data_IF_365030535796
#
_entry.id   IF_365030535796
#
_cell.length_a   1.000
_cell.length_b   1.000
_cell.length_c   1.000
_cell.angle_alpha   90.00
_cell.angle_beta   90.00
_cell.angle_gamma   90.00
#
_symmetry.space_group_name_H-M   'P 1'
#
loop_
_entity.id
_entity.type
_entity.pdbx_description
1 polymer ?
#
# COMPACT_ATOMS: atom_id res chain seq x y z
N UNK A 1 5.40 -25.23 -29.54
CA UNK A 1 5.34 -23.99 -29.10
C UNK A 1 4.04 -24.53 -27.83
N UNK A 2 4.47 -24.30 -27.19
CA UNK A 2 3.38 -24.43 -25.57
C UNK A 2 2.05 -23.74 -26.12
N UNK A 3 1.55 -24.87 -26.30
CA UNK A 3 -0.34 -24.09 -26.14
C UNK A 3 -0.98 -23.44 -24.70
N UNK A 4 -0.63 -22.66 -24.59
CA UNK A 4 -1.69 -22.14 -23.14
C UNK A 4 -2.78 -21.69 -22.84
N UNK A 5 -3.58 -21.57 -24.07
CA UNK A 5 -5.02 -22.12 -24.25
C UNK A 5 -5.51 -23.51 -23.61
N UNK A 6 -4.30 -24.30 -23.95
CA UNK A 6 -4.87 -26.12 -23.47
C UNK A 6 -5.71 -25.81 -21.85
N UNK A 7 -6.57 -26.80 -22.19
CA UNK A 7 -7.09 -26.38 -20.78
C UNK A 7 -6.51 -26.90 -19.33
N UNK A 8 -5.67 -27.91 -19.93
CA UNK A 8 -4.96 -28.52 -18.88
C UNK A 8 -3.78 -27.52 -18.19
N UNK A 9 -3.28 -26.57 -19.44
CA UNK A 9 -2.68 -25.86 -18.96
C UNK A 9 -3.05 -24.84 -17.81
N UNK A 10 -4.34 -24.10 -17.97
CA UNK A 10 -4.89 -23.32 -17.59
C UNK A 10 -5.51 -24.13 -15.94
N UNK A 11 -5.67 -25.31 -16.27
CA UNK A 11 -6.01 -25.49 -14.79
C UNK A 11 -4.87 -25.89 -13.58
N UNK A 12 -3.59 -26.53 -14.04
CA UNK A 12 -2.06 -26.17 -14.00
C UNK A 12 -1.88 -24.23 -12.98
N UNK A 13 -2.36 -23.46 -14.14
CA UNK A 13 -1.64 -22.29 -13.24
C UNK A 13 -3.31 -21.69 -12.21
N UNK A 14 -4.39 -22.08 -12.59
CA UNK A 14 -5.53 -22.10 -11.96
C UNK A 14 -5.02 -22.57 -9.84
N UNK A 15 -4.20 -23.46 -10.08
CA UNK A 15 -4.16 -24.34 -8.70
C UNK A 15 -2.78 -23.34 -8.69
N UNK A 16 -1.72 -23.06 -9.35
CA UNK A 16 -0.54 -22.18 -8.73
C UNK A 16 -1.11 -21.11 -8.47
N UNK A 17 -2.05 -20.06 -8.79
CA UNK A 17 -3.08 -18.80 -8.49
C UNK A 17 -3.77 -19.30 -6.62
N UNK A 18 -4.10 -20.23 -6.63
CA UNK A 18 -4.76 -20.48 -5.37
C UNK A 18 -3.60 -20.56 -4.11
N UNK A 19 -2.62 -21.41 -4.57
CA UNK A 19 -1.64 -21.31 -3.39
C UNK A 19 -0.58 -20.15 -3.05
N UNK A 20 -0.99 -19.46 -4.14
CA UNK A 20 0.04 -18.04 -4.54
C UNK A 20 -0.74 -16.87 -3.42
N UNK A 21 -2.53 -17.09 -3.44
CA UNK A 21 -3.14 -16.19 -2.79
C UNK A 21 -2.84 -16.77 -1.19
N UNK A 22 -2.93 -17.62 -0.32
CA UNK A 22 -2.58 -18.20 0.38
C UNK A 22 -1.35 -17.77 1.07
N UNK A 23 -0.45 -18.24 -0.11
CA UNK A 23 0.53 -17.36 0.61
C UNK A 23 0.80 -15.73 0.78
N UNK A 24 0.03 -15.13 -0.36
CA UNK A 24 0.27 -13.67 -0.21
C UNK A 24 -0.83 -13.13 1.20
N UNK A 25 -2.01 -13.94 1.50
CA UNK A 25 -2.51 -13.92 2.22
C UNK A 25 -1.67 -14.13 3.61
N UNK A 26 -1.00 -14.89 3.52
CA UNK A 26 -0.23 -15.22 5.24
C UNK A 26 0.94 -14.37 5.36
N UNK A 27 1.47 -14.14 4.42
CA UNK A 27 2.72 -12.34 4.25
C UNK A 27 2.05 -11.56 4.85
N UNK A 28 1.16 -10.75 4.27
CA UNK A 28 -0.39 -10.04 4.66
C UNK A 28 -0.40 -10.04 6.16
N UNK A 29 -0.81 -11.35 6.65
CA UNK A 29 -1.65 -11.64 7.77
C UNK A 29 -0.46 -11.04 8.89
N UNK A 30 0.92 -11.62 8.71
CA UNK A 30 2.04 -11.58 9.19
C UNK A 30 2.50 -10.11 9.56
N UNK A 31 2.25 -9.58 8.15
CA UNK A 31 2.74 -7.94 8.05
C UNK A 31 1.99 -7.15 9.64
N UNK A 32 0.50 -7.47 9.45
CA UNK A 32 -0.46 -6.95 9.95
C UNK A 32 -0.44 -6.95 11.35
N UNK A 33 -0.06 -8.32 11.95
CA UNK A 33 0.42 -8.88 12.84
C UNK A 33 1.24 -7.65 13.93
N UNK A 34 2.63 -7.48 12.92
CA UNK A 34 3.60 -6.98 13.27
C UNK A 34 2.93 -5.68 13.45
N UNK A 35 2.28 -5.00 12.81
CA UNK A 35 1.95 -3.71 12.47
C UNK A 35 0.69 -3.15 13.61
N UNK A 36 -0.17 -4.23 14.21
CA UNK A 36 -1.10 -4.23 14.81
C UNK A 36 -1.11 -3.10 15.81
N UNK A 37 -0.13 -3.19 16.85
CA UNK A 37 0.18 -1.99 17.43
C UNK A 37 0.11 -0.64 17.29
N UNK A 38 0.89 -0.21 16.15
CA UNK A 38 1.10 0.87 15.43
C UNK A 38 -0.34 1.01 14.92
N UNK A 39 -1.39 0.22 14.16
CA UNK A 39 -2.90 0.36 14.37
C UNK A 39 -3.74 0.88 15.06
N UNK A 40 -3.38 -0.10 16.22
CA UNK A 40 -4.07 0.57 16.97
C UNK A 40 -3.73 1.82 17.66
N UNK A 41 -2.79 2.20 17.54
CA UNK A 41 -2.43 3.31 18.30
C UNK A 41 -2.70 4.43 17.32
N UNK A 42 -3.05 4.31 16.15
CA UNK A 42 -3.69 5.39 14.96
C UNK A 42 -5.15 5.10 15.44
N UNK A 43 -5.75 4.02 15.39
CA UNK A 43 -7.25 4.02 15.38
C UNK A 43 -7.72 4.66 16.92
N UNK A 44 -6.92 4.51 17.70
CA UNK A 44 -7.52 5.56 19.09
C UNK A 44 -6.84 6.97 19.47
N UNK A 45 -6.78 7.58 18.20
CA UNK A 45 -6.50 8.66 18.05
C UNK A 45 -5.40 9.28 19.00
N UNK A 46 -4.43 8.59 18.95
CA UNK A 46 -2.93 9.28 20.29
C UNK A 46 -2.22 9.88 19.42
N UNK A 47 -2.82 10.14 17.81
CA UNK A 47 -1.92 10.63 16.89
C UNK A 47 -2.78 12.12 16.54
N UNK A 48 -2.46 12.99 15.67
CA UNK A 48 -2.97 14.19 15.04
C UNK A 48 -3.25 13.34 14.05
N UNK A 49 -5.24 13.46 13.40
CA UNK A 49 -5.59 13.04 12.82
C UNK A 49 -5.21 13.53 11.13
N UNK A 50 -4.51 12.86 10.16
CA UNK A 50 -3.84 13.26 9.22
C UNK A 50 -4.40 12.46 7.87
N UNK A 51 -4.76 13.46 6.87
CA UNK A 51 -5.71 13.15 5.73
C UNK A 51 -4.66 11.78 5.22
N UNK A 52 -3.20 11.85 5.10
CA UNK A 52 -3.03 10.21 4.42
C UNK A 52 -3.25 9.16 5.48
N UNK A 53 -3.56 9.10 6.91
CA UNK A 53 -4.24 7.95 7.48
C UNK A 53 -5.40 7.27 6.48
N UNK A 54 -6.16 8.09 6.03
CA UNK A 54 -7.88 7.39 5.11
C UNK A 54 -6.49 6.49 3.90
N UNK A 55 -5.94 6.91 3.38
CA UNK A 55 -5.25 5.88 2.37
C UNK A 55 -4.75 4.38 2.58
N UNK A 56 -3.84 4.88 4.16
CA UNK A 56 -3.68 3.84 4.54
C UNK A 56 -4.38 2.47 5.11
N UNK A 57 -5.38 3.33 5.70
CA UNK A 57 -6.61 2.25 6.56
C UNK A 57 -7.50 1.64 5.47
N UNK A 58 -7.61 2.80 4.34
CA UNK A 58 -8.40 1.87 3.00
C UNK A 58 -7.73 0.97 2.24
N UNK A 59 -6.71 0.76 1.78
CA UNK A 59 -5.41 0.25 1.47
C UNK A 59 -5.70 -0.88 2.01
N UNK A 60 -5.43 -1.42 3.39
CA UNK A 60 -5.68 -2.31 4.39
C UNK A 60 -6.75 -3.43 4.40
N UNK A 61 -8.06 -2.43 4.52
CA UNK A 61 -9.20 -2.83 4.41
C UNK A 61 -9.88 -3.25 3.11
N UNK A 62 -9.48 -2.74 1.94
CA UNK A 62 -9.85 -3.55 0.59
C UNK A 62 -8.78 -4.66 0.56
N UNK A 63 -7.90 -4.69 0.39
CA UNK A 63 -7.05 -5.90 0.23
C UNK A 63 -7.89 -6.99 1.19
N UNK A 64 -8.14 -6.44 2.80
CA UNK A 64 -8.64 -7.42 2.86
C UNK A 64 -10.11 -8.42 2.36
N UNK A 65 -10.55 -7.37 1.79
CA UNK A 65 -11.88 -7.37 1.27
C UNK A 65 -11.47 -7.96 0.34
N UNK A 66 -10.49 -8.24 -0.51
CA UNK A 66 -10.00 -8.20 -2.03
C UNK A 66 -9.93 -9.86 -1.84
N UNK A 67 -8.90 -9.88 -0.80
CA UNK A 67 -8.54 -12.05 -0.96
C UNK A 67 -9.88 -12.44 -0.25
N UNK A 68 -10.74 -11.61 0.50
CA UNK A 68 -12.36 -12.89 0.71
C UNK A 68 -12.69 -12.63 -0.73
N UNK A 69 -12.83 -11.75 -1.60
CA UNK A 69 -13.56 -12.32 -2.72
C UNK A 69 -13.06 -13.02 -3.62
N UNK A 70 -11.77 -13.43 -3.70
CA UNK A 70 -11.03 -13.95 -4.68
C UNK A 70 -10.71 -15.53 -3.62
N UNK A 71 -11.06 -15.82 -2.58
CA UNK A 71 -11.42 -17.16 -1.58
C UNK A 71 -12.68 -17.40 -2.24
N UNK A 72 -13.65 -16.37 -2.32
CA UNK A 72 -15.52 -16.90 -2.60
C UNK A 72 -14.96 -17.41 -3.91
N UNK A 73 -14.72 -16.39 -4.89
CA UNK A 73 -14.32 -16.68 -6.44
C UNK A 73 -13.91 -18.31 -6.55
N UNK A 74 -13.07 -18.55 -6.04
CA UNK A 74 -12.56 -19.97 -5.82
C UNK A 74 -12.42 -20.95 -5.06
N UNK A 75 -13.45 -20.95 -4.67
CA UNK A 75 -14.09 -21.91 -3.31
C UNK A 75 -15.27 -21.69 -3.47
N UNK A 76 -16.15 -21.25 -4.01
CA UNK A 76 -17.86 -21.48 -3.98
C UNK A 76 -17.84 -23.22 -4.53
N UNK A 77 -19.14 -23.41 -3.65
CA UNK A 77 -19.26 -24.65 -4.16
C UNK A 77 -20.75 -25.06 -5.07
N UNK A 78 -21.32 -23.98 -4.74
CA UNK A 78 -22.69 -23.53 -5.45
C UNK A 78 -22.93 -22.80 -6.66
N UNK A 79 -23.73 -22.08 -7.63
CA UNK A 79 -23.45 -21.64 -8.90
C UNK A 79 -23.57 -20.31 -8.26
N UNK A 80 -23.33 -19.17 -8.91
CA UNK A 80 -23.08 -17.95 -8.45
C UNK A 80 -22.62 -17.14 -9.39
N UNK A 81 -22.97 -15.94 -9.70
CA UNK A 81 -22.81 -14.79 -10.61
C UNK A 81 -21.51 -14.71 -10.63
N UNK A 82 -20.75 -15.01 -11.24
CA UNK A 82 -19.25 -14.94 -11.31
C UNK A 82 -18.68 -13.51 -12.06
N UNK A 83 -19.44 -12.96 -12.57
CA UNK A 83 -18.76 -11.67 -13.61
C UNK A 83 -19.36 -10.84 -12.25
N UNK A 84 -20.24 -11.03 -11.78
CA UNK A 84 -20.52 -9.92 -10.41
C UNK A 84 -19.59 -9.80 -9.95
N UNK A 85 -19.16 -11.37 -9.44
CA UNK A 85 -18.34 -11.14 -8.37
C UNK A 85 -16.21 -10.38 -8.83
N UNK A 86 -16.56 -10.82 -9.95
CA UNK A 86 -15.01 -10.62 -10.71
C UNK A 86 -15.16 -9.16 -11.01
N UNK A 87 -16.29 -8.51 -11.25
CA UNK A 87 -16.36 -7.10 -11.12
C UNK A 87 -16.03 -6.28 -9.78
N UNK A 88 -16.41 -7.55 -8.66
CA UNK A 88 -16.25 -6.91 -7.29
C UNK A 88 -15.19 -7.07 -6.77
N UNK A 89 -13.90 -7.91 -7.53
CA UNK A 89 -12.36 -8.39 -7.34
C UNK A 89 -11.84 -6.94 -7.89
N UNK A 90 -12.24 -7.00 -9.32
CA UNK A 90 -11.77 -5.83 -9.75
C UNK A 90 -11.67 -4.84 -9.26
N UNK A 91 -13.08 -3.75 -8.61
CA UNK A 91 -13.02 -2.47 -8.36
C UNK A 91 -12.11 -2.79 -6.77
N UNK A 92 -11.87 -3.70 -6.08
CA UNK A 92 -11.19 -3.77 -4.90
C UNK A 92 -9.43 -3.40 -4.91
N UNK A 93 -9.39 -4.40 -6.19
CA UNK A 93 -8.25 -4.24 -6.50
C UNK A 93 -7.71 -3.05 -7.14
N UNK A 94 -8.33 -1.98 -8.10
CA UNK A 94 -8.69 -0.63 -8.30
C UNK A 94 -8.48 0.05 -7.13
N UNK A 95 -9.09 0.02 -6.09
CA UNK A 95 -9.01 0.69 -4.72
C UNK A 95 -7.44 0.46 -4.19
N UNK A 96 -7.16 -0.45 -4.24
CA UNK A 96 -5.87 -1.09 -3.72
C UNK A 96 -5.01 -0.21 -4.10
N UNK A 97 -4.99 -0.22 -5.36
CA UNK A 97 -4.19 -0.32 -6.10
C UNK A 97 -4.10 1.72 -5.80
N UNK A 98 -5.04 2.31 -6.10
CA UNK A 98 -5.15 4.12 -6.32
C UNK A 98 -4.91 4.27 -4.20
N UNK A 99 -5.40 3.27 -3.39
CA UNK A 99 -4.64 3.72 -1.94
C UNK A 99 -3.20 3.97 -1.77
N UNK A 100 -2.95 3.11 -2.07
CA UNK A 100 -1.07 2.52 -2.23
C UNK A 100 -0.04 3.65 -3.17
N UNK A 101 -0.56 3.75 -4.11
CA UNK A 101 -0.19 5.18 -4.99
C UNK A 101 -0.35 6.23 -4.18
N UNK A 102 -1.65 6.76 -3.67
CA UNK A 102 -1.66 7.97 -3.05
C UNK A 102 -0.86 7.92 -1.69
N UNK A 103 -1.06 6.83 -1.25
CA UNK A 103 -0.02 6.80 -0.12
C UNK A 103 2.05 7.15 -0.29
N UNK A 104 2.23 6.75 -1.27
CA UNK A 104 3.27 7.29 -2.39
C UNK A 104 3.54 8.32 -2.69
N UNK A 105 2.29 9.39 -3.43
CA UNK A 105 2.03 10.59 -4.21
C UNK A 105 2.45 11.56 -2.56
N UNK A 106 1.45 10.86 -1.42
CA UNK A 106 1.68 11.98 -0.34
C UNK A 106 2.97 12.51 0.17
N UNK A 107 3.77 11.05 0.38
CA UNK A 107 5.14 10.98 0.69
C UNK A 107 6.44 12.06 -0.59
N UNK A 108 5.81 11.68 -1.50
CA UNK A 108 6.45 12.61 -3.01
C UNK A 108 5.95 14.36 -2.64
N UNK A 109 4.79 14.59 -1.82
CA UNK A 109 4.36 16.10 -1.61
C UNK A 109 5.01 16.66 -0.35
N UNK A 110 5.32 15.60 0.67
CA UNK A 110 6.55 15.97 1.72
C UNK A 110 7.57 17.20 1.30
N UNK A 111 8.44 16.38 -0.14
CA UNK A 111 9.11 16.59 -0.11
C UNK A 111 9.33 18.30 -0.53
N UNK A 112 8.17 18.93 -1.24
CA UNK A 112 8.25 19.88 -1.79
C UNK A 112 7.92 21.29 -0.67
N UNK A 113 8.43 22.09 -0.84
CA UNK A 113 7.97 23.67 0.48
C UNK A 113 7.74 24.43 -0.88
N UNK A 114 7.04 25.15 -0.30
CA UNK A 114 6.28 26.96 -0.79
C UNK A 114 5.62 26.33 -2.00
N UNK A 115 5.38 27.46 -2.86
CA UNK A 115 4.72 27.18 -4.09
C UNK A 115 5.14 25.65 -4.83
N UNK A 116 6.02 25.07 -4.76
CA UNK A 116 5.95 24.39 -5.76
C UNK A 116 5.22 23.02 -4.85
N UNK A 117 4.91 22.94 -3.70
CA UNK A 117 4.13 21.85 -3.18
C UNK A 117 2.65 22.24 -3.14
N UNK A 118 2.33 22.87 -3.59
CA UNK A 118 0.91 23.10 -3.62
C UNK A 118 0.84 22.43 -5.17
N UNK A 119 1.59 23.25 -6.29
CA UNK A 119 1.53 22.75 -7.75
C UNK A 119 1.68 21.26 -8.09
N UNK A 120 2.76 20.80 -7.20
CA UNK A 120 2.91 19.14 -7.11
C UNK A 120 1.59 18.60 -6.29
N UNK A 121 1.47 18.85 -5.55
CA UNK A 121 -0.14 18.20 -4.71
C UNK A 121 -1.49 18.20 -5.55
N UNK A 122 -1.95 19.49 -6.14
CA UNK A 122 -2.62 19.70 -7.05
C UNK A 122 -2.12 18.56 -8.16
N UNK A 123 -1.27 18.66 -8.71
CA UNK A 123 -0.96 17.31 -10.10
C UNK A 123 -1.04 16.31 -9.60
N UNK A 124 -0.79 16.23 -8.40
CA UNK A 124 -0.90 14.52 -7.70
C UNK A 124 -1.93 13.95 -7.72
N UNK A 125 -3.18 15.06 -6.69
CA UNK A 125 -4.60 14.95 -6.91
C UNK A 125 -5.27 14.31 -8.07
N UNK A 126 -5.20 15.38 -9.06
CA UNK A 126 -5.58 14.81 -10.90
C UNK A 126 -4.75 13.57 -11.37
N UNK A 127 -3.79 13.09 -10.75
CA UNK A 127 -3.54 12.36 -11.93
C UNK A 127 -4.19 10.58 -11.06
N UNK A 128 -4.26 10.89 -9.19
CA UNK A 128 -4.73 9.71 -8.46
C UNK A 128 -5.96 9.90 -9.16
N UNK A 129 -6.88 11.05 -9.08
CA UNK A 129 -8.46 10.84 -9.91
C UNK A 129 -8.35 10.22 -11.19
N UNK A 130 -7.20 10.88 -11.95
CA UNK A 130 -7.21 9.76 -13.48
C UNK A 130 -7.42 8.43 -13.71
N UNK A 131 -6.39 7.82 -12.30
CA UNK A 131 -6.10 6.69 -12.17
C UNK A 131 -7.58 5.99 -11.68
N UNK A 132 -7.77 6.51 -10.47
CA UNK A 132 -8.95 6.13 -9.77
C UNK A 132 -9.99 5.88 -11.28
N UNK A 133 -10.42 6.92 -12.45
CA UNK A 133 -11.22 6.88 -12.89
C UNK A 133 -11.12 6.08 -14.09
N UNK A 134 -9.83 5.73 -14.52
CA UNK A 134 -9.44 4.17 -15.43
C UNK A 134 -9.39 2.73 -14.68
N UNK A 135 -9.51 2.58 -13.36
CA UNK A 135 -9.63 1.67 -13.03
C UNK A 135 -10.83 1.62 -12.59
N UNK A 136 -11.86 2.22 -12.32
CA UNK A 136 -13.31 2.21 -12.24
C UNK A 136 -14.12 1.90 -13.95
N UNK A 137 -13.55 2.33 -14.61
CA UNK A 137 -13.71 2.21 -16.05
C UNK A 137 -13.21 0.69 -16.55
N UNK A 138 -12.58 0.31 -16.07
CA UNK A 138 -11.97 -1.34 -16.48
C UNK A 138 -12.74 -2.26 -15.73
N UNK A 139 -13.81 -1.83 -14.79
CA UNK A 139 -14.04 -2.82 -13.75
C UNK A 139 -14.70 -4.30 -14.50
N UNK A 140 -15.28 -4.15 -15.87
CA UNK A 140 -16.25 -4.90 -16.18
C UNK A 140 -14.93 -5.68 -17.55
N UNK A 141 -13.61 -5.36 -17.47
CA UNK A 141 -12.91 -5.67 -18.76
C UNK A 141 -12.57 -7.41 -18.50
N UNK A 142 -12.73 -7.79 -17.58
CA UNK A 142 -12.92 -8.90 -17.08
C UNK A 142 -13.97 -9.70 -17.12
N UNK A 143 -14.60 -10.96 -18.25
CA UNK A 143 -15.56 -11.53 -18.17
C UNK A 143 -14.89 -13.00 -17.51
N UNK A 144 -16.00 -12.92 -16.81
CA UNK A 144 -15.89 -15.18 -16.30
C UNK A 144 -17.50 -15.20 -16.04
N UNK A 145 -17.45 -16.86 -16.50
CA UNK A 145 -18.96 -17.22 -16.41
C UNK A 145 -18.70 -18.78 -15.19
N UNK A 146 -19.74 -18.73 -14.71
CA UNK A 146 -19.86 -20.34 -13.82
C UNK A 146 -19.36 -21.69 -15.16
N UNK A 147 -18.97 -22.54 -14.88
CA UNK A 147 -19.17 -23.52 -15.55
C UNK A 147 -19.82 -24.69 -14.55
N UNK A 148 -20.70 -25.40 -15.03
CA UNK A 148 -20.84 -26.65 -14.71
C UNK A 148 -19.68 -27.94 -14.97
N UNK A 149 -19.60 -28.42 -13.54
CA UNK A 149 -18.88 -29.98 -13.59
C UNK A 149 -17.57 -29.63 -13.74
N UNK A 150 -16.60 -28.13 -13.70
CA UNK A 150 -15.61 -27.33 -13.56
C UNK A 150 -15.47 -27.69 -12.21
N UNK A 151 -14.21 -28.15 -12.01
CA UNK A 151 -13.67 -28.53 -10.97
C UNK A 151 -13.16 -30.23 -10.13
N UNK A 152 -12.94 -30.11 -8.59
CA UNK A 152 -13.25 -31.73 -7.61
C UNK A 152 -15.07 -32.13 -8.08
N UNK A 153 -15.03 -33.57 -8.29
CA UNK A 153 -16.23 -33.89 -8.29
C UNK A 153 -17.04 -33.61 -7.05
N UNK A 154 -16.65 -33.19 -5.74
CA UNK A 154 -17.56 -32.73 -4.58
C UNK A 154 -18.27 -31.24 -4.64
N UNK A 155 -18.07 -30.64 -6.07
CA UNK A 155 -18.12 -29.44 -6.41
C UNK A 155 -19.39 -28.94 -7.63
N UNK A 156 -20.57 -28.71 -7.62
CA UNK A 156 -21.26 -28.35 -8.85
C UNK A 156 -20.61 -27.91 -9.94
N UNK A 157 -19.82 -27.02 -9.41
CA UNK A 157 -18.63 -26.37 -10.99
C UNK A 157 -17.85 -24.87 -10.28
N UNK A 158 -17.05 -24.15 -11.30
CA UNK A 158 -16.25 -23.14 -10.36
C UNK A 158 -16.61 -22.31 -11.66
N UNK A 159 -15.98 -21.01 -11.05
CA UNK A 159 -15.71 -19.55 -11.93
C UNK A 159 -14.32 -20.38 -12.51
N UNK A 160 -14.80 -19.55 -14.01
CA UNK A 160 -13.56 -19.41 -14.98
C UNK A 160 -13.61 -18.10 -15.74
N UNK A 161 -12.14 -17.71 -16.15
CA UNK A 161 -12.19 -16.72 -17.14
C UNK A 161 -12.52 -17.00 -18.41
N UNK A 162 -13.62 -15.77 -19.11
CA UNK A 162 -13.88 -16.35 -20.53
C UNK A 162 -12.91 -15.47 -21.55
N UNK A 163 -12.75 -14.14 -21.19
CA UNK A 163 -12.33 -13.36 -21.85
C UNK A 163 -11.65 -11.90 -21.33
N UNK A 164 -10.34 -11.50 -21.78
CA UNK A 164 -9.92 -10.46 -21.17
C UNK A 164 -10.38 -9.20 -22.16
N UNK A 165 -10.86 -8.06 -22.04
CA UNK A 165 -10.86 -7.21 -22.96
C UNK A 165 -9.61 -7.07 -23.28
N UNK A 166 -8.72 -6.62 -24.17
CA UNK A 166 -7.64 -5.46 -24.58
C UNK A 166 -7.32 -3.78 -23.78
N UNK A 167 -8.62 -3.73 -23.46
CA UNK A 167 -8.66 -2.61 -22.57
C UNK A 167 -8.07 -2.43 -21.48
N UNK A 168 -8.37 -3.81 -20.97
CA UNK A 168 -7.26 -4.21 -19.44
C UNK A 168 -6.26 -3.57 -19.15
N UNK A 169 -5.60 -3.87 -19.96
CA UNK A 169 -4.25 -3.50 -20.12
C UNK A 169 -3.75 -1.75 -20.09
N UNK A 170 -4.51 -0.78 -20.08
CA UNK A 170 -4.78 0.68 -20.07
C UNK A 170 -4.71 0.97 -18.47
N UNK A 171 -5.58 0.16 -17.93
CA UNK A 171 -5.14 0.17 -16.48
C UNK A 171 -4.04 0.00 -15.40
N UNK A 172 -3.37 -0.88 -15.74
CA UNK A 172 -1.74 -1.19 -15.40
C UNK A 172 -0.90 -0.23 -16.26
N UNK A 173 -0.92 0.21 -17.38
CA UNK A 173 -0.01 1.37 -17.82
C UNK A 173 -0.21 2.27 -16.98
N UNK A 174 -1.51 2.71 -16.66
CA UNK A 174 -2.02 4.28 -16.14
C UNK A 174 -0.85 4.08 -14.66
N UNK A 175 -1.35 3.05 -13.95
CA UNK A 175 -0.87 3.22 -12.76
C UNK A 175 0.46 3.20 -12.50
N UNK A 176 1.51 2.14 -13.85
CA UNK A 176 2.61 2.05 -14.22
C UNK A 176 3.21 3.63 -14.08
N UNK A 177 2.90 4.43 -15.26
CA UNK A 177 3.00 5.62 -15.33
C UNK A 177 3.08 6.57 -14.42
N UNK A 178 1.34 6.32 -13.71
CA UNK A 178 1.58 7.16 -12.07
C UNK A 178 2.73 6.91 -11.17
N UNK A 179 3.59 5.78 -10.85
CA UNK A 179 4.15 5.38 -10.53
C UNK A 179 5.40 5.90 -10.77
N UNK A 180 6.07 5.64 -11.93
CA UNK A 180 7.22 6.32 -12.48
C UNK A 180 7.09 7.82 -12.57
N UNK A 181 5.64 8.76 -12.50
CA UNK A 181 5.85 10.35 -12.28
C UNK A 181 6.09 10.56 -10.55
N UNK A 182 5.54 10.03 -9.81
CA UNK A 182 6.10 9.72 -8.63
C UNK A 182 7.38 9.57 -7.93
N UNK A 183 8.00 8.44 -8.30
CA UNK A 183 9.03 8.55 -8.20
C UNK A 183 10.45 9.73 -8.85
N UNK A 184 10.11 10.06 -10.22
CA UNK A 184 10.81 10.65 -10.71
C UNK A 184 10.37 12.19 -10.13
N UNK A 185 9.21 12.71 -9.46
CA UNK A 185 9.10 13.86 -8.51
C UNK A 185 9.86 13.49 -7.23
N UNK A 186 10.05 12.44 -6.41
CA UNK A 186 10.46 11.98 -5.40
C UNK A 186 12.07 12.22 -5.92
N UNK A 187 12.40 11.37 -6.43
CA UNK A 187 14.12 11.69 -6.92
C UNK A 187 14.51 13.11 -7.60
N UNK A 188 13.73 14.01 -8.16
CA UNK A 188 13.97 15.53 -8.79
C UNK A 188 13.89 16.39 -6.98
N UNK A 189 12.77 16.28 -6.55
CA UNK A 189 12.99 16.87 -5.41
C UNK A 189 13.98 16.36 -3.95
N UNK A 190 14.79 15.59 -3.65
CA UNK A 190 15.32 15.04 -3.62
C UNK A 190 16.96 15.62 -4.11
N UNK A 191 17.27 15.98 -5.35
CA UNK A 191 18.55 16.56 -5.72
C UNK A 191 18.03 18.08 -5.68
N UNK A 192 16.77 18.44 -5.70
CA UNK A 192 16.62 20.12 -5.31
C UNK A 192 17.16 20.64 -3.47
N UNK A 193 17.12 19.04 -2.97
CA UNK A 193 17.60 19.41 -1.34
C UNK A 193 19.03 19.87 -1.22
N UNK A 194 19.46 21.64 -0.85
CA UNK A 194 20.79 21.56 -0.92
C UNK A 194 21.25 21.57 1.15
N UNK A 195 20.29 20.88 1.78
CA UNK A 195 19.85 20.75 3.40
C UNK A 195 20.82 19.43 3.76
N UNK A 196 21.72 19.85 4.95
CA UNK A 196 21.88 18.78 5.63
C UNK A 196 22.06 17.03 4.97
N UNK A 197 23.12 16.78 5.00
CA UNK A 197 23.16 15.63 4.53
C UNK A 197 22.83 14.23 5.18
N UNK A 198 23.00 14.16 6.35
CA UNK A 198 22.79 12.82 7.29
C UNK A 198 21.13 12.31 8.06
N UNK A 199 19.98 13.01 7.88
CA UNK A 199 18.92 12.67 8.45
C UNK A 199 17.89 12.30 7.30
N UNK A 200 18.11 12.98 6.43
CA UNK A 200 16.97 13.18 5.18
C UNK A 200 17.62 11.89 4.17
N UNK A 201 19.25 11.57 3.96
CA UNK A 201 19.30 10.69 2.75
C UNK A 201 18.87 9.53 3.68
N UNK A 202 19.00 8.70 4.82
CA UNK A 202 18.72 7.47 5.53
C UNK A 202 17.19 7.01 4.65
N UNK A 203 16.00 8.15 5.41
CA UNK A 203 14.57 7.80 5.08
C UNK A 203 14.72 8.00 3.22
N UNK A 204 15.32 8.40 3.06
CA UNK A 204 15.28 9.28 0.78
C UNK A 204 15.84 7.13 0.43
N UNK A 205 16.65 7.10 1.00
CA UNK A 205 17.57 5.68 0.34
C UNK A 205 16.19 4.40 0.50
N UNK A 206 15.80 4.16 1.64
CA UNK A 206 14.83 3.20 2.07
C UNK A 206 13.52 3.53 1.76
N UNK A 207 13.22 4.51 1.44
CA UNK A 207 11.88 5.15 0.13
C UNK A 207 12.03 4.91 -1.13
N UNK A 208 13.14 4.83 -1.56
CA UNK A 208 13.41 4.74 -3.08
C UNK A 208 13.15 3.35 -3.34
N UNK A 209 14.07 2.52 -2.18
CA UNK A 209 13.94 0.99 -3.07
C UNK A 209 12.78 0.44 -2.60
N UNK A 210 11.55 0.82 -1.61
CA UNK A 210 10.40 0.50 -1.57
C UNK A 210 9.61 1.16 -2.87
N UNK A 211 9.41 1.80 -3.63
CA UNK A 211 8.96 2.38 -4.30
C UNK A 211 9.44 1.93 -5.93
N UNK A 212 10.83 0.98 -6.10
CA UNK A 212 11.56 0.22 -6.90
C UNK A 212 10.43 -0.66 -7.35
N UNK A 213 10.32 -1.20 -5.91
CA UNK A 213 9.68 -2.30 -5.69
C UNK A 213 8.85 -2.30 -6.36
N UNK A 214 7.64 -1.72 -6.10
CA UNK A 214 6.24 -1.18 -6.43
C UNK A 214 5.85 -1.26 -7.81
N UNK A 215 7.22 -0.36 -8.41
CA UNK A 215 7.09 -0.28 -9.56
C UNK A 215 7.64 -1.01 -10.49
N UNK A 216 8.28 -2.21 -10.04
CA UNK A 216 8.55 -3.39 -11.02
C UNK A 216 7.91 -4.40 -10.77
N UNK A 217 6.65 -4.16 -9.62
CA UNK A 217 5.74 -5.30 -9.37
C UNK A 217 4.92 -5.00 -10.48
N UNK A 218 4.64 -3.69 -11.03
CA UNK A 218 3.22 -3.00 -11.32
C UNK A 218 3.56 -3.70 -13.11
N UNK A 219 5.17 -3.40 -13.34
CA UNK A 219 5.90 -3.64 -14.34
C UNK A 219 5.58 -4.97 -15.05
N UNK A 220 5.91 -6.75 -14.13
CA UNK A 220 5.69 -8.16 -14.33
C UNK A 220 4.14 -7.89 -14.64
N UNK A 221 3.64 -7.63 -13.81
CA UNK A 221 1.95 -7.39 -14.45
C UNK A 221 1.61 -7.00 -15.85
N UNK A 222 2.09 -5.89 -16.12
CA UNK A 222 2.06 -4.80 -17.62
C UNK A 222 2.39 -6.08 -18.52
N UNK A 223 3.91 -6.66 -17.72
CA UNK A 223 4.60 -7.26 -18.89
C UNK A 223 3.68 -8.88 -19.00
N UNK A 224 3.28 -9.60 -17.98
CA UNK A 224 2.31 -10.91 -18.27
C UNK A 224 1.16 -10.12 -19.19
N UNK A 225 0.30 -8.74 -19.12
CA UNK A 225 -1.03 -8.63 -19.69
C UNK A 225 -0.57 -8.49 -20.88
N UNK A 226 0.81 -7.55 -21.15
CA UNK A 226 1.06 -7.43 -23.01
C UNK A 226 1.21 -8.65 -23.73
N UNK A 227 1.88 -9.76 -23.12
CA UNK A 227 2.33 -10.83 -23.58
C UNK A 227 0.60 -11.39 -24.16
N UNK A 228 -0.02 -11.52 -23.56
CA UNK A 228 -1.53 -12.39 -23.82
C UNK A 228 -1.29 -13.59 -23.88
N UNK A 229 -1.07 -14.18 -22.64
CA UNK A 229 -0.56 -15.46 -23.09
C UNK A 229 -1.95 -16.37 -22.63
N UNK A 230 -2.51 -16.06 -21.63
CA UNK A 230 -3.90 -16.69 -21.62
C UNK A 230 -4.63 -15.42 -20.17
N UNK A 231 -5.53 -15.76 -20.37
CA UNK A 231 -7.02 -14.68 -19.12
C UNK A 231 -6.25 -15.02 -17.74
N UNK A 232 -6.27 -16.27 -17.14
CA UNK A 232 -5.01 -16.39 -15.98
C UNK A 232 -4.12 -16.54 -15.63
N UNK A 233 -2.93 -16.52 -16.56
CA UNK A 233 -1.97 -16.08 -16.34
C UNK A 233 -1.26 -15.13 -16.45
N UNK A 234 -2.61 -14.22 -17.09
CA UNK A 234 -2.06 -12.27 -17.25
C UNK A 234 -2.56 -11.76 -15.83
N UNK A 235 -3.63 -12.51 -15.00
CA UNK A 235 -3.83 -12.26 -14.14
C UNK A 235 -3.12 -12.47 -12.66
N UNK A 236 -2.45 -14.13 -13.03
CA UNK A 236 -1.66 -14.13 -11.97
C UNK A 236 -0.78 -13.57 -11.08
N UNK A 237 0.05 -12.47 -11.72
CA UNK A 237 1.01 -11.67 -11.38
C UNK A 237 0.04 -10.67 -10.59
N UNK A 238 -1.26 -10.11 -10.35
CA UNK A 238 -1.98 -9.80 -10.13
C UNK A 238 -2.09 -9.37 -8.76
N UNK A 239 -2.59 -10.34 -8.15
CA UNK A 239 -2.50 -10.83 -6.31
C UNK A 239 -1.16 -10.49 -5.64
N UNK A 240 0.05 -11.18 -6.27
CA UNK A 240 1.76 -10.56 -5.67
C UNK A 240 1.65 -9.18 -5.58
N UNK A 241 1.44 -8.76 -7.08
CA UNK A 241 1.71 -7.59 -7.26
C UNK A 241 0.78 -6.09 -5.76
N UNK A 242 -0.67 -6.61 -6.01
CA UNK A 242 -0.87 -5.85 -5.00
C UNK A 242 -0.57 -5.95 -3.69
N UNK A 243 -0.13 -7.48 -3.14
CA UNK A 243 0.29 -6.96 -1.94
C UNK A 243 1.82 -6.33 -1.78
N UNK A 244 2.71 -6.62 -2.77
CA UNK A 244 3.72 -5.71 -2.65
C UNK A 244 3.47 -4.30 -2.82
N UNK A 245 2.59 -3.56 -3.40
CA UNK A 245 2.23 -2.31 -3.72
C UNK A 245 1.81 -2.17 -2.02
N UNK A 246 0.87 -2.37 -1.15
CA UNK A 246 0.30 -1.92 -0.06
C UNK A 246 1.17 -2.34 1.25
N UNK A 247 1.68 -3.35 1.12
CA UNK A 247 2.74 -3.68 2.08
C UNK A 247 4.14 -2.51 2.01
N UNK A 248 4.56 -2.32 0.67
CA UNK A 248 5.62 -1.11 0.77
C UNK A 248 5.12 0.02 0.76
N UNK A 249 3.76 0.61 0.63
CA UNK A 249 3.01 1.82 0.87
C UNK A 249 3.16 2.01 2.37
N UNK A 250 2.47 1.10 3.12
CA UNK A 250 2.05 1.21 4.13
C UNK A 250 3.18 0.88 5.07
N UNK A 251 4.58 0.62 5.14
CA UNK A 251 5.25 -0.18 5.72
C UNK A 251 6.04 1.60 6.00
N UNK A 252 5.84 2.45 4.87
CA UNK A 252 6.28 3.38 4.46
C UNK A 252 6.10 4.47 5.02
N UNK A 253 4.64 4.12 5.74
CA UNK A 253 3.87 5.30 5.60
C UNK A 253 4.16 4.97 7.67
N UNK A 254 4.60 3.53 7.88
CA UNK A 254 4.57 3.60 9.13
C UNK A 254 5.90 4.61 9.43
N UNK A 255 6.93 3.82 8.70
CA UNK A 255 8.43 4.44 9.29
C UNK A 255 8.02 6.17 9.37
N UNK A 256 7.74 6.59 8.40
CA UNK A 256 7.78 8.15 8.18
C UNK A 256 7.21 8.67 9.87
N UNK A 257 5.93 8.04 10.02
CA UNK A 257 5.16 8.25 11.20
C UNK A 257 5.77 8.34 12.66
N UNK A 258 6.49 7.44 12.85
CA UNK A 258 7.41 6.95 13.73
C UNK A 258 8.45 7.66 13.73
N UNK A 259 9.26 8.25 13.00
CA UNK A 259 10.31 9.39 12.45
C UNK A 259 9.72 10.83 13.39
N UNK A 260 8.72 11.26 13.05
CA UNK A 260 7.97 12.42 12.86
C UNK A 260 7.64 11.98 14.55
N UNK A 261 7.42 11.22 15.21
CA UNK A 261 6.44 10.91 16.70
C UNK A 261 8.24 11.30 17.51
N UNK A 262 9.19 10.73 16.91
CA UNK A 262 10.11 10.95 17.82
C UNK A 262 11.37 12.21 17.66
N UNK A 263 11.17 13.18 16.78
CA UNK A 263 11.51 14.34 16.39
C UNK A 263 10.41 15.27 17.63
N UNK A 264 8.97 14.88 17.30
CA UNK A 264 8.25 15.96 17.96
C UNK A 264 9.00 15.80 20.14
N UNK A 265 9.61 14.55 20.12
CA UNK A 265 9.80 14.22 21.97
C UNK A 265 11.02 14.83 22.13
N UNK A 266 12.16 14.49 21.09
CA UNK A 266 13.16 15.30 21.60
C UNK A 266 13.09 16.91 21.14
N UNK A 267 12.56 17.49 20.19
CA UNK A 267 12.71 18.97 20.09
C UNK A 267 11.76 19.99 21.01
N UNK A 268 11.32 19.24 21.85
CA UNK A 268 10.60 19.52 23.23
C UNK A 268 11.46 19.75 24.63
N UNK A 269 12.54 18.90 24.53
CA UNK A 269 13.76 18.67 25.64
C UNK A 269 14.82 19.45 25.16
N UNK A 270 15.22 20.40 24.14
CA UNK A 270 16.98 20.62 23.81
C UNK A 270 16.39 22.67 24.05
N UNK A 271 15.36 23.37 24.09
CA UNK A 271 15.61 24.77 23.91
C UNK A 271 15.47 25.26 25.01
N UNK A 272 16.08 24.84 26.67
CA UNK A 272 15.69 25.78 27.90
C UNK A 272 16.72 26.04 28.53
N UNK A 273 18.31 25.59 27.81
CA UNK A 273 19.17 25.59 28.38
C UNK A 273 20.24 26.24 27.88
N UNK A 274 20.65 27.27 27.10
CA UNK A 274 21.82 28.66 26.75
C UNK A 274 21.35 29.45 26.51
N UNK A 275 20.59 30.15 27.87
CA UNK A 275 20.32 31.58 28.20
C UNK A 275 20.49 32.19 29.18
N UNK A 276 21.44 31.44 30.10
CA UNK A 276 21.91 31.94 31.29
C UNK A 276 23.39 31.62 31.71
N UNK A 277 24.41 32.35 30.46
CA UNK A 277 25.49 32.84 31.58
C UNK A 277 26.41 34.05 30.66
N UNK A 278 25.53 34.86 30.54
CA UNK A 278 26.20 36.50 30.97
C UNK A 278 26.51 36.59 32.09
N UNK A 279 27.47 35.67 32.40
CA UNK A 279 28.24 36.95 33.94
C UNK A 279 29.16 37.37 33.67
N UNK A 280 28.02 39.27 34.14
CA UNK A 280 29.03 40.25 33.81
C UNK A 280 30.15 40.47 34.75
N UNK A 281 31.33 40.18 33.89
CA UNK A 281 32.75 40.61 34.62
C UNK A 281 33.04 41.67 33.00
N UNK A 282 32.45 42.41 34.11
CA UNK A 282 32.72 43.89 33.58
C UNK A 282 33.92 44.63 35.10
N UNK A 283 35.29 44.25 34.62
CA UNK A 283 36.31 44.69 35.07
C UNK A 283 36.39 46.49 35.47
N UNK A 284 36.67 46.99 36.60
CA UNK A 284 36.63 47.95 37.17
C UNK A 284 37.41 49.13 36.74
N UNK A 285 37.49 49.93 35.94
CA UNK A 285 37.73 51.14 35.21
C UNK A 285 37.04 52.37 36.17
N UNK A 286 37.89 52.84 36.96
CA UNK A 286 37.78 54.10 37.15
C UNK A 286 37.49 55.45 36.29
N UNK A 287 36.75 55.74 36.80
CA UNK A 287 36.51 57.47 35.88
C UNK A 287 35.43 58.36 36.65
N UNK A 288 35.71 59.25 37.63
CA UNK A 288 35.45 60.22 38.01
C UNK A 288 34.82 61.74 37.22
N UNK A 289 33.94 61.82 37.79
CA UNK A 289 32.84 62.75 36.67
C UNK A 289 31.93 63.16 37.65
N UNK A 290 31.83 64.51 38.20
CA UNK A 290 30.99 65.41 38.77
C UNK A 290 29.37 65.32 38.01
N UNK A 291 28.46 65.81 39.05
CA UNK A 291 27.67 66.62 38.96
C UNK A 291 26.82 67.35 37.63
N UNK A 292 25.18 67.03 37.53
CA UNK A 292 24.71 67.85 37.29
C UNK A 292 23.19 67.67 37.26
N UNK A 293 22.10 68.11 37.93
CA UNK A 293 21.19 68.67 38.38
C UNK A 293 20.16 68.74 37.28
N UNK A 294 18.83 67.97 37.28
CA UNK A 294 18.00 68.07 36.37
C UNK A 294 16.80 67.44 37.03
N UNK A 295 15.74 68.03 37.50
CA UNK A 295 14.53 68.15 37.86
C UNK A 295 13.38 67.50 36.41
N UNK A 296 12.56 66.81 37.31
CA UNK A 296 11.04 67.19 36.32
C UNK A 296 10.61 65.50 36.04
N UNK A 297 9.34 65.70 36.61
CA UNK A 297 7.96 65.43 36.34
C UNK A 297 7.85 63.68 36.45
N UNK A 298 6.99 62.88 37.07
CA UNK A 298 5.69 62.91 37.17
C UNK A 298 5.13 61.16 36.20
N UNK A 299 4.54 60.42 36.81
CA UNK A 299 3.53 59.59 36.94
C UNK A 299 3.45 58.96 35.13
N UNK A 300 3.26 57.64 35.52
CA UNK A 300 1.93 56.99 35.66
C UNK A 300 2.38 55.11 35.50
N UNK A 301 1.58 54.30 36.10
CA UNK A 301 1.37 53.38 36.51
C UNK A 301 0.83 52.72 35.72
N UNK A 302 0.77 50.96 35.41
CA UNK A 302 0.44 50.29 34.33
C UNK A 302 1.15 48.95 34.33
N UNK A 303 1.05 47.81 35.38
CA UNK A 303 1.91 47.15 35.20
C UNK A 303 1.05 45.73 34.22
N UNK A 304 1.67 44.97 33.80
CA UNK A 304 1.02 43.98 32.55
C UNK A 304 0.23 42.80 33.72
N UNK A 305 -0.99 42.30 33.40
CA UNK A 305 -2.03 41.17 34.02
C UNK A 305 -1.13 40.13 33.35
N UNK A 306 -0.18 38.99 33.62
CA UNK A 306 -0.06 37.78 33.16
C UNK A 306 -0.52 36.64 34.19
N UNK A 307 -1.40 35.75 33.38
CA UNK A 307 -2.37 34.46 33.92
C UNK A 307 -1.14 33.75 33.87
N UNK A 308 -0.94 33.32 35.12
CA UNK A 308 -0.39 32.03 35.44
C UNK A 308 -1.51 30.51 35.79
N UNK A 309 -1.40 30.33 34.55
CA UNK A 309 -2.12 28.35 34.60
C UNK A 309 -1.00 27.91 35.90
N UNK A 310 -1.98 27.32 37.12
CA UNK A 310 -0.36 26.30 37.73
C UNK A 310 -0.29 24.95 37.11
N UNK A 311 0.56 24.75 37.43
CA UNK A 311 1.03 23.21 36.71
C UNK A 311 0.92 22.79 37.97
N UNK A 312 0.18 21.64 38.10
CA UNK A 312 0.41 20.38 39.30
C UNK A 312 0.48 19.27 39.29
N UNK A 313 1.97 19.82 39.65
CA UNK A 313 3.02 18.35 39.54
C UNK A 313 2.12 17.50 40.77
N UNK A 314 2.50 16.05 40.36
CA UNK A 314 2.30 14.66 41.25
C UNK A 314 3.09 13.46 40.53
N UNK A 315 4.04 13.79 41.93
CA UNK A 315 4.93 12.59 42.48
C UNK A 315 4.93 11.41 41.90
N UNK A 316 6.15 11.22 42.22
CA UNK A 316 7.66 10.23 42.14
C UNK A 316 6.26 8.75 42.68
N UNK A 317 6.41 7.71 42.08
CA UNK A 317 6.21 6.45 42.44
C UNK A 317 7.51 5.11 41.76
N UNK A 318 9.21 5.10 42.61
CA UNK A 318 9.66 4.44 42.21
C UNK A 318 9.12 2.90 42.60
N UNK A 319 9.76 1.87 41.81
CA UNK A 319 9.26 0.46 41.60
C UNK A 319 10.06 -0.15 40.36
N UNK A 320 11.24 -0.69 41.14
CA UNK A 320 12.09 -2.14 40.12
C UNK A 320 11.29 -3.11 40.26
N UNK A 321 11.19 -3.63 38.80
CA UNK A 321 11.82 -5.24 38.77
C UNK A 321 12.13 -4.97 37.49
N UNK A 322 13.70 -5.86 37.30
CA UNK A 322 14.46 -5.98 36.31
C UNK A 322 13.45 -7.66 36.05
N UNK A 323 13.24 -8.01 34.66
CA UNK A 323 13.94 -9.85 34.21
C UNK A 323 14.40 -9.12 32.76
N UNK A 324 15.30 -10.23 32.48
CA UNK A 324 16.16 -10.33 31.33
C UNK A 324 15.40 -10.58 30.12
N UNK A 325 14.95 -9.98 29.05
CA UNK A 325 14.60 -10.88 27.91
C UNK A 325 15.68 -11.55 27.51
N UNK A 326 15.28 -12.69 27.17
CA UNK A 326 15.76 -14.15 26.76
C UNK A 326 16.45 -13.92 25.42
N UNK A 327 17.31 -13.80 24.50
CA UNK A 327 18.04 -13.63 23.30
C UNK A 327 17.06 -15.18 22.35
N UNK A 328 16.17 -15.46 22.28
CA UNK A 328 16.19 -17.03 21.17
C UNK A 328 16.70 -16.93 19.99
N UNK A 329 18.04 -17.75 20.40
CA UNK A 329 18.76 -18.29 19.13
C UNK A 329 17.18 -19.24 18.38
N UNK A 330 17.71 -18.78 17.13
CA UNK A 330 16.85 -19.19 15.61
C UNK A 330 17.57 -20.52 15.54
N UNK A 331 17.38 -21.71 15.70
CA UNK A 331 17.92 -23.09 15.35
C UNK A 331 17.37 -23.09 13.68
N UNK A 332 18.34 -23.08 13.34
CA UNK A 332 18.23 -23.58 11.53
C UNK A 332 17.23 -24.89 11.50
N UNK A 333 16.41 -24.69 10.73
CA UNK A 333 15.39 -25.49 10.03
C UNK A 333 15.92 -26.56 9.29
N UNK A 334 16.26 -27.62 9.70
CA UNK A 334 16.95 -28.50 8.11
C UNK A 334 15.73 -28.92 7.73
N UNK A 335 15.20 -28.44 6.21
CA UNK A 335 14.42 -28.82 4.93
C UNK A 335 14.35 -30.54 5.02
N UNK A 336 14.10 -31.55 5.78
CA UNK A 336 13.85 -32.91 5.33
C UNK A 336 12.93 -32.63 4.42
N UNK A 337 13.86 -33.14 2.82
CA UNK A 337 13.16 -33.95 1.78
C UNK A 337 11.15 -34.40 2.05
N UNK A 338 10.74 -33.67 1.24
CA UNK A 338 9.61 -33.83 0.57
C UNK A 338 10.07 -34.59 -0.53
N UNK A 339 9.42 -36.19 -0.55
CA UNK A 339 9.40 -36.79 -1.20
C UNK A 339 8.96 -36.67 -2.65
N UNK A 340 9.85 -36.75 -3.68
CA UNK A 340 9.23 -36.40 -5.46
C UNK A 340 8.17 -37.30 -5.22
N UNK A 341 7.97 -38.69 -5.21
CA UNK A 341 7.29 -39.69 -5.26
C UNK A 341 5.66 -39.32 -5.26
N UNK A 342 5.19 -38.53 -4.24
CA UNK A 342 3.79 -38.25 -4.07
C UNK A 342 3.39 -37.15 -5.00
N UNK A 343 4.17 -36.34 -5.74
CA UNK A 343 4.00 -35.68 -7.20
C UNK A 343 3.70 -36.60 -8.45
N UNK A 344 4.32 -37.02 -8.62
CA UNK A 344 4.10 -38.48 -9.82
C UNK A 344 2.62 -39.26 -9.72
N UNK A 345 2.67 -39.13 -8.25
CA UNK A 345 1.24 -40.01 -8.20
C UNK A 345 -0.38 -39.11 -8.67
N UNK A 346 -0.32 -38.22 -8.22
CA UNK A 346 -0.98 -37.28 -8.25
C UNK A 346 -1.58 -36.58 -9.93
N UNK A 347 -0.33 -37.01 -10.81
CA UNK A 347 0.10 -36.26 -12.09
C UNK A 347 -0.60 -37.38 -12.87
N UNK A 348 -0.72 -38.40 -12.52
CA UNK A 348 -0.84 -39.96 -13.36
C UNK A 348 -2.44 -39.84 -13.04
N UNK A 349 -3.58 -39.51 -12.15
CA UNK A 349 -4.94 -39.64 -11.59
C UNK A 349 -5.25 -38.14 -12.52
N UNK A 350 -4.61 -37.54 -12.91
CA UNK A 350 -5.30 -36.11 -13.55
C UNK A 350 -5.16 -36.71 -15.39
N UNK A 351 -4.91 -37.26 -15.88
CA UNK A 351 -4.46 -38.01 -17.05
C UNK A 351 -5.41 -38.90 -17.91
N UNK A 352 -6.72 -39.42 -17.10
CA UNK A 352 -7.63 -39.90 -17.97
C UNK A 352 -8.94 -38.79 -18.21
N UNK A 353 -8.69 -39.30 -19.49
CA UNK A 353 -9.78 -38.58 -20.39
C UNK A 353 -11.24 -39.14 -19.96
N UNK A 354 -12.10 -38.20 -18.81
CA UNK A 354 -13.39 -38.24 -18.86
C UNK A 354 -14.29 -38.76 -19.95
N UNK A 355 -14.99 -39.20 -20.23
CA UNK A 355 -15.89 -39.37 -21.59
C UNK A 355 -16.46 -38.66 -21.37
N UNK A 356 -16.12 -36.83 -22.04
CA UNK A 356 -17.05 -35.69 -21.98
C UNK A 356 -18.24 -36.29 -22.97
N UNK A 357 -19.68 -36.52 -22.71
CA UNK A 357 -20.82 -36.46 -22.92
C UNK A 357 -20.83 -34.97 -23.83
N UNK A 358 -20.57 -35.29 -25.18
CA UNK A 358 -20.76 -33.41 -26.24
C UNK A 358 -21.90 -33.14 -26.33
N UNK A 359 -22.01 -32.44 -25.33
CA UNK A 359 -23.52 -30.98 -25.61
C UNK A 359 -22.56 -29.92 -26.44
N UNK A 360 -23.25 -30.69 -27.71
CA UNK A 360 -22.58 -29.38 -28.91
C UNK A 360 -23.47 -28.16 -28.36
N UNK A 361 -23.61 -26.68 -27.85
CA UNK A 361 -23.82 -25.84 -28.04
C UNK A 361 -24.02 -24.85 -29.39
N UNK A 362 -25.22 -25.69 -29.99
CA UNK A 362 -25.74 -25.23 -31.64
C UNK A 362 -25.41 -23.78 -31.58
N UNK A 363 -24.65 -23.06 -32.59
CA UNK A 363 -24.78 -21.44 -32.83
C UNK A 363 -25.60 -21.24 -33.96
N UNK A 364 -27.15 -20.65 -32.73
CA UNK A 364 -28.11 -20.56 -33.64
C UNK A 364 -27.82 -19.29 -34.13
N UNK A 365 -27.34 -19.55 -35.60
CA UNK A 365 -26.71 -18.10 -36.53
C UNK A 365 -28.61 -17.92 -37.08
N UNK A 366 -28.43 -16.22 -36.31
CA UNK A 366 -29.36 -15.69 -36.47
C UNK A 366 -29.37 -15.47 -38.54
N UNK A 367 -29.98 -15.96 -39.60
CA UNK A 367 -30.01 -15.97 -40.72
C UNK A 367 -31.56 -14.12 -40.57
N UNK A 368 -30.69 -13.07 -41.57
CA UNK A 368 -31.48 -11.48 -41.76
C UNK A 368 -32.69 -12.56 -43.09
N UNK A 369 -33.57 -12.19 -42.33
CA UNK A 369 -34.73 -12.37 -44.02
C UNK A 369 -34.67 -11.15 -44.59
N UNK A 370 -34.52 -11.13 -45.91
CA UNK A 370 -34.90 -9.87 -47.00
C UNK A 370 -36.38 -10.01 -46.99
N UNK A 371 -37.15 -8.73 -46.87
CA UNK A 371 -38.28 -8.47 -47.05
C UNK A 371 -38.48 -7.52 -48.14
N UNK A 372 -38.87 -8.11 -49.24
CA UNK A 372 -39.57 -7.56 -50.76
C UNK A 372 -40.19 -6.84 -50.37
N UNK A 373 -40.97 -5.41 -50.92
CA UNK A 373 -42.21 -4.77 -51.61
C UNK A 373 -43.65 -5.87 -51.78
N UNK A 374 -44.39 -5.04 -51.89
CA UNK A 374 -45.14 -4.75 -53.09
C UNK A 374 -44.82 -2.98 -53.66
#
# INVERSE_FOLDING_TARGET
MVDWAAPAVNGRVVLTIQAEIFICMGIFFTDNVRFARFDYSLLRGRRSHRLAQIPYFASKLFWWSYMVSCLVFLYTYTEIDCDTVMAWIEAQMGWVAVASSALLACRAVCVFSGRARTAVSVALVVLTAGTLAAWMAGVKDVVSVWLPGAGPEWVDGQCSYVSVHQRYIVKYLITTAYDLVVLLLTVFGLMSFKGGPWIGQLLIEQGILYFAATLLANMVVTALTLANLSPSMSLAGAVPSSLVCVMCSTRLYAQLAEEVSNRNQYGSAGVSSFNSRKAKLSGTSSGFATSSTGTGSKQADKGPTVIMLKSVDNRSTSGDDETPAEVAHFTKVDAHSASTDDIEAQQHRMGQPHPYNGVWIEETTHRSVSESYP
#
